data_IF_532842259755
#
_entry.id   IF_532842259755
#
_cell.length_a   1.000
_cell.length_b   1.000
_cell.length_c   1.000
_cell.angle_alpha   90.00
_cell.angle_beta   90.00
_cell.angle_gamma   90.00
#
_symmetry.space_group_name_H-M   'P 1'
#
loop_
_entity.id
_entity.type
_entity.pdbx_description
1 polymer ?
#
# COMPACT_ATOMS: atom_id res chain seq x y z
N UNK A 1 -13.05 -9.21 33.51
CA UNK A 1 -11.44 -9.91 33.12
C UNK A 1 -10.76 -8.75 32.37
N UNK A 2 -9.51 -8.50 32.96
CA UNK A 2 -8.63 -7.61 32.65
C UNK A 2 -7.86 -8.29 31.23
N UNK A 3 -7.85 -6.82 30.39
CA UNK A 3 -6.45 -7.10 29.26
C UNK A 3 -5.74 -6.96 29.95
N UNK A 4 -4.54 -7.91 29.79
CA UNK A 4 -3.27 -8.00 30.05
C UNK A 4 -2.43 -7.34 28.88
N UNK A 5 -1.81 -6.36 29.00
CA UNK A 5 -0.91 -5.83 27.64
C UNK A 5 0.36 -6.56 28.03
N UNK A 6 1.13 -7.28 27.13
CA UNK A 6 2.77 -7.37 27.36
C UNK A 6 3.31 -6.91 26.64
N UNK A 7 4.68 -6.24 27.07
CA UNK A 7 4.99 -5.48 26.68
C UNK A 7 6.15 -6.74 26.48
N UNK A 8 6.63 -6.62 24.88
CA UNK A 8 7.55 -7.86 23.93
C UNK A 8 8.68 -6.80 23.99
N UNK A 9 10.26 -7.48 24.41
CA UNK A 9 10.97 -6.63 23.94
C UNK A 9 11.63 -7.27 22.89
N UNK A 10 11.60 -8.16 22.27
CA UNK A 10 11.86 -8.29 20.78
C UNK A 10 11.98 -7.33 19.34
N UNK A 11 12.87 -6.79 18.94
CA UNK A 11 12.95 -6.18 18.11
C UNK A 11 12.47 -6.51 16.75
N UNK A 12 11.16 -5.64 16.23
CA UNK A 12 10.46 -5.95 15.38
C UNK A 12 11.02 -7.52 14.03
N UNK A 13 10.86 -8.84 14.52
CA UNK A 13 11.35 -9.51 12.94
C UNK A 13 10.74 -9.12 11.70
N UNK A 14 11.65 -9.05 10.71
CA UNK A 14 11.30 -9.22 9.38
C UNK A 14 9.94 -9.40 9.61
N UNK A 15 8.25 -9.40 8.71
CA UNK A 15 7.55 -10.74 8.58
C UNK A 15 8.01 -11.64 7.67
N UNK A 16 7.57 -12.71 7.93
CA UNK A 16 7.80 -13.75 7.05
C UNK A 16 6.68 -14.17 5.99
N UNK A 17 7.18 -13.13 4.70
CA UNK A 17 6.42 -13.22 3.14
C UNK A 17 7.36 -13.96 2.34
N UNK A 18 7.16 -14.14 1.38
CA UNK A 18 8.35 -14.53 0.17
C UNK A 18 7.88 -13.51 -1.34
N UNK A 19 8.91 -12.87 -1.74
CA UNK A 19 8.61 -12.02 -3.23
C UNK A 19 7.38 -12.93 -4.14
N UNK A 20 6.66 -11.92 -4.11
CA UNK A 20 5.62 -11.94 -5.29
C UNK A 20 4.40 -11.13 -5.28
N UNK A 21 3.44 -11.03 -6.02
CA UNK A 21 2.15 -11.04 -6.19
C UNK A 21 0.64 -11.30 -5.21
N UNK A 22 0.74 -10.20 -4.17
CA UNK A 22 -0.36 -10.61 -3.14
C UNK A 22 -1.53 -9.58 -3.80
N UNK A 23 -2.47 -9.69 -3.14
CA UNK A 23 -3.64 -9.01 -3.25
C UNK A 23 -3.66 -8.60 -2.09
N UNK A 24 -4.12 -7.39 -1.81
CA UNK A 24 -3.56 -6.33 -0.18
C UNK A 24 -5.03 -5.58 -0.44
N UNK A 25 -5.82 -5.41 0.98
CA UNK A 25 -6.41 -4.23 1.71
C UNK A 25 -5.34 -2.68 1.68
N UNK A 26 -6.12 -1.71 0.75
CA UNK A 26 -6.07 -0.45 1.73
C UNK A 26 -6.13 0.35 2.40
N UNK A 27 -5.06 0.27 3.52
CA UNK A 27 -5.61 0.51 5.28
C UNK A 27 -5.66 2.70 5.25
N UNK A 28 -5.01 3.08 4.48
CA UNK A 28 -4.89 4.14 4.40
C UNK A 28 -3.44 4.98 3.61
N UNK A 29 -3.83 6.34 4.04
CA UNK A 29 -2.06 7.31 4.18
C UNK A 29 -1.66 8.09 4.99
N UNK A 30 -0.85 7.70 5.87
CA UNK A 30 -0.26 9.24 6.49
C UNK A 30 0.81 9.66 5.70
N UNK A 31 1.28 10.95 6.45
CA UNK A 31 2.30 11.90 5.62
C UNK A 31 3.30 11.75 7.23
N UNK A 32 4.66 11.38 6.71
CA UNK A 32 6.05 11.06 7.52
C UNK A 32 6.96 11.89 7.31
N UNK A 33 8.40 12.60 8.02
CA UNK A 33 9.21 12.80 7.48
C UNK A 33 10.39 12.25 7.69
N UNK A 34 10.79 11.44 6.98
CA UNK A 34 11.77 10.53 6.31
C UNK A 34 13.07 11.23 6.25
N UNK A 35 14.36 10.99 7.04
CA UNK A 35 15.78 11.58 6.96
C UNK A 35 16.32 10.79 6.79
N UNK A 36 17.26 10.95 4.78
CA UNK A 36 18.20 10.38 4.21
C UNK A 36 17.84 9.75 3.32
N UNK A 37 18.66 9.23 2.62
CA UNK A 37 18.31 8.58 0.95
C UNK A 37 18.96 9.49 0.15
N UNK A 38 19.53 8.97 -0.91
CA UNK A 38 19.91 9.95 -2.01
C UNK A 38 19.71 11.34 -2.41
N UNK A 39 17.85 11.44 -2.13
CA UNK A 39 17.52 12.59 -2.70
C UNK A 39 17.02 13.47 -1.46
N UNK A 40 17.20 13.53 -0.53
CA UNK A 40 16.84 13.98 0.82
C UNK A 40 16.93 15.82 0.50
N UNK A 41 16.28 16.36 0.25
CA UNK A 41 16.34 17.88 -0.06
C UNK A 41 16.51 18.58 1.63
N UNK A 42 15.25 18.55 2.52
CA UNK A 42 15.39 18.61 4.08
C UNK A 42 16.42 18.07 4.50
N UNK A 43 17.88 18.07 4.87
CA UNK A 43 18.41 17.34 5.50
C UNK A 43 18.49 17.56 7.02
N UNK A 44 17.97 18.12 7.43
CA UNK A 44 17.75 19.02 8.89
C UNK A 44 16.35 18.21 9.64
N UNK A 45 15.13 17.95 8.78
CA UNK A 45 13.94 17.94 9.08
C UNK A 45 13.45 16.56 8.68
N UNK A 46 13.80 16.07 7.34
CA UNK A 46 13.42 15.09 6.46
C UNK A 46 12.84 15.55 5.12
N UNK A 47 12.35 14.77 4.42
CA UNK A 47 12.07 15.18 3.43
C UNK A 47 9.81 14.82 3.81
N UNK A 48 9.00 15.60 3.70
CA UNK A 48 8.02 14.95 3.25
C UNK A 48 7.33 13.70 2.90
N UNK A 49 7.15 12.76 2.88
CA UNK A 49 6.56 11.78 2.68
C UNK A 49 5.11 11.22 2.53
N UNK A 50 4.45 10.52 2.02
CA UNK A 50 3.50 9.93 1.98
C UNK A 50 3.74 8.21 2.31
N UNK A 51 3.00 7.63 3.25
CA UNK A 51 3.44 6.26 3.61
C UNK A 51 1.49 5.97 3.26
N UNK A 52 1.61 4.87 2.18
CA UNK A 52 0.48 3.83 1.87
C UNK A 52 0.60 2.63 2.75
N UNK A 53 -0.08 2.86 3.68
CA UNK A 53 -0.63 1.30 4.09
C UNK A 53 -1.35 0.46 3.28
N UNK A 54 -0.81 -1.22 3.55
CA UNK A 54 -1.38 -2.16 2.95
C UNK A 54 -1.32 -3.62 3.79
N UNK A 55 -2.69 -4.11 4.08
CA UNK A 55 -2.66 -5.38 4.77
C UNK A 55 -2.43 -6.07 3.57
N UNK A 56 -1.62 -7.83 3.77
CA UNK A 56 -2.02 -8.70 2.41
C UNK A 56 -3.19 -9.78 2.98
N UNK A 57 -3.22 -9.53 1.75
CA UNK A 57 -4.21 -10.92 1.73
C UNK A 57 -3.81 -12.27 1.15
N UNK A 58 -4.84 -13.34 1.33
CA UNK A 58 -4.29 -14.22 0.35
C UNK A 58 -5.50 -14.58 -0.37
N UNK A 59 -5.29 -15.62 -1.60
CA UNK A 59 -6.37 -15.94 -2.44
C UNK A 59 -7.81 -16.08 -2.47
N UNK A 60 -8.27 -16.15 -1.21
CA UNK A 60 -9.78 -16.09 -0.68
C UNK A 60 -9.94 -14.70 0.11
N UNK A 61 -8.85 -13.76 0.11
CA UNK A 61 -9.31 -12.10 0.34
C UNK A 61 -9.38 -12.03 2.35
N UNK A 62 -8.63 -13.18 2.60
CA UNK A 62 -8.54 -12.93 4.35
C UNK A 62 -7.28 -12.47 4.45
N UNK A 63 -7.05 -11.77 5.87
CA UNK A 63 -6.35 -11.46 6.04
C UNK A 63 -4.76 -12.29 6.07
N UNK A 64 -3.26 -12.41 5.63
CA UNK A 64 -2.28 -12.79 6.11
C UNK A 64 -1.65 -12.57 7.45
N UNK A 65 -1.34 -13.94 7.95
CA UNK A 65 -0.82 -13.37 9.33
C UNK A 65 0.86 -13.60 9.76
N UNK A 66 1.27 -13.17 10.72
CA UNK A 66 2.95 -13.49 11.19
C UNK A 66 3.20 -13.31 12.65
N UNK A 67 3.12 -14.48 13.19
CA UNK A 67 3.31 -14.16 14.89
C UNK A 67 2.07 -14.00 15.77
N UNK A 68 0.78 -14.07 14.88
CA UNK A 68 -0.37 -13.54 15.23
C UNK A 68 -0.94 -11.97 14.60
N UNK A 69 0.12 -11.54 14.06
CA UNK A 69 -0.43 -9.68 13.80
C UNK A 69 -0.67 -9.82 12.10
N UNK A 70 -1.15 -9.34 11.85
CA UNK A 70 -1.62 -9.34 10.12
C UNK A 70 -0.36 -8.41 9.51
N UNK A 71 0.06 -9.15 8.57
CA UNK A 71 1.22 -8.38 7.70
C UNK A 71 0.78 -7.39 6.94
N UNK A 72 1.26 -6.14 7.53
CA UNK A 72 1.13 -4.79 7.13
C UNK A 72 2.25 -4.23 6.55
N UNK A 73 2.24 -3.96 5.22
CA UNK A 73 3.00 -3.27 4.48
C UNK A 73 3.39 -1.87 4.21
N UNK A 74 4.15 -1.20 4.13
CA UNK A 74 3.67 0.39 3.78
C UNK A 74 5.09 0.26 2.69
N UNK A 75 4.03 1.56 1.55
CA UNK A 75 4.99 2.49 0.59
C UNK A 75 5.38 3.59 1.07
N UNK A 76 6.26 4.27 1.14
CA UNK A 76 6.77 5.95 0.75
C UNK A 76 6.68 6.41 -0.66
N UNK A 77 6.09 7.13 -1.30
CA UNK A 77 6.03 8.46 -1.98
C UNK A 77 6.07 9.91 -1.49
N UNK A 78 6.34 10.28 -2.85
CA UNK A 78 6.56 11.76 -2.66
C UNK A 78 5.20 12.36 -2.74
N UNK A 79 5.31 13.49 -2.05
CA UNK A 79 3.67 14.10 -1.99
C UNK A 79 3.58 15.31 -3.52
N UNK A 80 3.75 14.50 -4.56
CA UNK A 80 4.18 15.63 -6.06
C UNK A 80 2.86 14.48 -6.75
N UNK A 81 1.85 15.39 -6.79
CA UNK A 81 0.63 14.61 -7.68
C UNK A 81 0.15 15.18 -9.08
N UNK A 82 1.83 15.33 -9.58
CA UNK A 82 1.70 15.63 -10.68
C UNK A 82 1.20 14.73 -12.29
N UNK A 83 0.19 14.83 -12.31
CA UNK A 83 -0.47 14.13 -13.72
C UNK A 83 0.15 14.30 -15.00
N UNK A 84 0.74 15.54 -15.57
CA UNK A 84 1.02 16.11 -16.71
C UNK A 84 2.48 15.58 -16.56
N UNK A 85 3.08 14.91 -15.80
CA UNK A 85 4.77 14.37 -15.39
C UNK A 85 4.82 13.37 -16.95
N UNK A 86 5.62 13.15 -17.87
CA UNK A 86 5.97 12.16 -18.09
C UNK A 86 6.58 10.61 -17.92
N UNK A 87 6.90 10.80 -16.72
CA UNK A 87 6.93 9.87 -15.66
C UNK A 87 5.43 9.95 -14.95
N UNK A 88 4.85 9.20 -15.23
CA UNK A 88 3.85 9.06 -14.11
C UNK A 88 4.11 8.76 -12.53
N UNK A 89 3.87 10.09 -11.78
CA UNK A 89 4.90 10.03 -10.27
C UNK A 89 4.18 8.46 -10.03
N UNK A 90 4.80 7.70 -8.75
CA UNK A 90 4.44 6.69 -8.21
C UNK A 90 3.29 6.91 -7.03
N UNK A 91 3.01 8.37 -6.76
CA UNK A 91 1.77 8.23 -5.50
C UNK A 91 0.55 8.27 -7.05
N UNK A 92 0.28 8.77 -8.00
CA UNK A 92 -0.39 8.75 -9.13
C UNK A 92 -0.54 7.06 -9.22
N UNK A 93 0.39 6.49 -9.58
CA UNK A 93 0.08 5.30 -10.19
C UNK A 93 -0.73 4.22 -9.07
N UNK A 94 -0.34 4.20 -7.74
CA UNK A 94 -1.31 4.00 -6.41
C UNK A 94 -2.78 4.60 -6.52
N UNK A 95 -2.95 6.01 -6.61
CA UNK A 95 -4.55 6.03 -7.01
C UNK A 95 -5.19 5.86 -8.01
N UNK A 96 -4.28 5.57 -8.98
CA UNK A 96 -4.93 4.79 -10.21
C UNK A 96 -5.28 3.00 -10.37
N UNK A 97 -4.86 2.62 -9.31
CA UNK A 97 -4.94 1.42 -8.78
C UNK A 97 -6.12 1.43 -7.78
N UNK A 98 -6.11 1.91 -6.79
CA UNK A 98 -7.38 2.09 -5.86
C UNK A 98 -8.47 2.90 -6.43
N UNK A 99 -8.36 3.78 -7.43
CA UNK A 99 -9.75 4.76 -8.00
C UNK A 99 -10.20 3.49 -9.06
N UNK A 100 -11.60 3.86 -9.15
CA UNK A 100 -12.10 3.35 -10.29
C UNK A 100 -11.89 4.15 -11.52
N UNK A 101 -12.32 3.55 -12.69
CA UNK A 101 -12.39 4.16 -13.97
C UNK A 101 -12.58 5.97 -14.18
N UNK A 102 -14.00 6.25 -13.51
CA UNK A 102 -14.85 6.97 -13.14
C UNK A 102 -14.58 8.61 -12.00
N UNK A 103 -13.84 7.59 -10.66
CA UNK A 103 -12.74 8.40 -9.75
C UNK A 103 -11.57 8.87 -10.42
N UNK A 104 -10.58 8.09 -10.77
CA UNK A 104 -9.83 8.46 -11.66
C UNK A 104 -9.96 9.87 -12.67
N UNK A 105 -10.70 9.45 -13.23
CA UNK A 105 -10.77 10.55 -14.35
C UNK A 105 -11.28 12.09 -13.89
N UNK A 106 -11.73 12.20 -12.59
CA UNK A 106 -12.49 13.15 -12.08
C UNK A 106 -10.86 13.76 -10.91
N UNK A 107 -10.00 12.73 -10.69
CA UNK A 107 -9.26 13.34 -9.93
C UNK A 107 -8.23 13.73 -11.01
N UNK A 108 -8.13 13.29 -12.84
CA UNK A 108 -7.48 13.75 -13.86
C UNK A 108 -7.66 15.23 -13.75
N UNK A 109 -9.39 15.55 -13.61
CA UNK A 109 -9.93 16.86 -14.08
C UNK A 109 -9.28 17.68 -12.69
N UNK A 110 -8.58 17.32 -11.79
CA UNK A 110 -9.02 18.53 -10.46
C UNK A 110 -9.80 18.44 -9.47
N UNK A 111 -10.40 17.19 -9.19
CA UNK A 111 -11.45 17.06 -8.06
C UNK A 111 -10.27 16.28 -7.33
N UNK A 112 -10.74 16.58 -5.95
CA UNK A 112 -10.00 16.27 -4.81
C UNK A 112 -10.18 14.54 -4.72
N UNK A 113 -9.83 13.65 -3.87
CA UNK A 113 -9.86 12.20 -3.91
C UNK A 113 -10.41 12.43 -2.49
N UNK A 114 -11.18 11.70 -2.14
CA UNK A 114 -11.58 11.17 -0.25
C UNK A 114 -10.54 9.62 -0.41
N UNK A 115 -9.96 10.23 0.66
CA UNK A 115 -9.19 9.02 1.46
C UNK A 115 -9.88 8.18 2.36
N UNK A 116 -10.95 8.43 2.92
CA UNK A 116 -11.59 7.63 3.95
C UNK A 116 -12.17 6.64 3.21
N UNK A 117 -12.92 7.28 1.89
CA UNK A 117 -14.12 6.43 0.93
C UNK A 117 -12.93 5.11 0.16
N UNK A 118 -11.24 5.74 0.10
CA UNK A 118 -10.40 4.62 -0.22
C UNK A 118 -9.90 3.49 1.10
N UNK A 119 -9.92 3.62 2.20
CA UNK A 119 -10.21 2.77 3.07
C UNK A 119 -10.45 1.63 2.69
N UNK A 120 -10.29 0.30 3.28
CA UNK A 120 -10.68 -1.15 3.01
C UNK A 120 -10.99 -1.72 1.10
N UNK A 121 -10.45 -0.56 0.51
CA UNK A 121 -10.11 -0.88 -0.98
C UNK A 121 -8.98 -1.86 -1.36
N UNK A 122 -9.88 -3.28 -2.21
CA UNK A 122 -8.39 -4.03 -2.69
C UNK A 122 -8.37 -3.86 -3.89
N UNK A 123 -6.54 -4.01 -3.65
CA UNK A 123 -5.69 -4.05 -5.09
C UNK A 123 -4.79 -5.22 -4.99
N UNK A 124 -3.53 -5.63 -5.84
CA UNK A 124 -2.62 -6.11 -5.63
C UNK A 124 -1.07 -5.31 -5.40
N UNK A 125 -0.79 -5.76 -4.73
CA UNK A 125 0.96 -5.18 -4.46
C UNK A 125 1.95 -6.13 -4.99
N UNK A 126 3.17 -5.98 -5.53
CA UNK A 126 4.37 -6.06 -5.72
C UNK A 126 5.31 -6.74 -4.38
N UNK A 127 5.67 -7.35 -3.66
CA UNK A 127 6.45 -7.62 -2.50
C UNK A 127 7.73 -8.17 -3.04
N UNK A 128 9.11 -7.00 -2.54
CA UNK A 128 9.93 -7.78 -2.70
C UNK A 128 10.92 -7.96 -1.54
N UNK A 129 11.80 -8.50 -1.20
CA UNK A 129 12.74 -8.71 0.61
C UNK A 129 14.01 -7.54 0.10
N UNK A 130 13.92 -6.83 0.83
CA UNK A 130 15.43 -5.87 1.20
C UNK A 130 16.37 -6.34 1.53
N UNK A 131 17.70 -6.56 0.96
CA UNK A 131 18.66 -6.93 1.48
C UNK A 131 19.34 -6.70 3.43
N UNK A 132 18.29 -6.12 3.83
CA UNK A 132 18.31 -6.32 5.11
C UNK A 132 17.23 -7.13 5.81
N UNK A 133 16.43 -7.99 4.78
CA UNK A 133 15.35 -9.29 5.37
C UNK A 133 14.00 -8.29 5.56
N UNK A 134 14.02 -6.90 5.15
CA UNK A 134 12.26 -6.78 5.17
C UNK A 134 11.75 -6.54 3.76
N UNK A 135 10.43 -6.92 4.08
CA UNK A 135 9.90 -6.93 3.05
C UNK A 135 9.44 -5.41 2.57
N UNK A 136 9.17 -5.07 1.67
CA UNK A 136 8.75 -3.77 0.44
C UNK A 136 7.89 -3.90 -0.37
N UNK A 137 7.21 -3.06 -0.52
CA UNK A 137 6.33 -2.94 -2.29
C UNK A 137 6.84 -2.11 -3.17
N UNK A 138 7.22 -2.77 -3.97
CA UNK A 138 7.22 -2.75 -5.40
C UNK A 138 6.58 -1.69 -5.99
N UNK A 139 5.19 -2.27 -7.14
CA UNK A 139 4.37 -1.85 -7.68
C UNK A 139 2.83 -2.04 -6.94
N UNK A 140 1.90 -1.16 -6.85
CA UNK A 140 0.61 -1.58 -6.56
C UNK A 140 0.03 -1.38 -7.65
N UNK A 141 -0.81 -2.86 -8.49
CA UNK A 141 -2.12 -2.53 -9.44
C UNK A 141 -3.09 -2.86 -9.05
N UNK A 142 -4.33 -2.37 -9.83
CA UNK A 142 -5.57 -2.72 -9.63
C UNK A 142 -6.15 -4.24 -9.16
N UNK A 143 -6.95 -4.27 -8.23
CA UNK A 143 -7.43 -5.73 -8.02
C UNK A 143 -7.53 -6.81 -8.95
N UNK A 144 -7.93 -8.11 -9.00
CA UNK A 144 -7.94 -8.82 -9.92
C UNK A 144 -9.60 -8.50 -10.01
N UNK A 145 -9.95 -8.33 -11.22
CA UNK A 145 -11.35 -8.41 -11.79
C UNK A 145 -11.74 -10.61 -11.43
N UNK A 146 -12.32 -9.97 -10.50
CA UNK A 146 -13.65 -11.68 -10.51
C UNK A 146 -13.76 -11.90 -12.27
N UNK A 147 -13.38 -13.09 -12.60
CA UNK A 147 -14.18 -13.68 -13.82
C UNK A 147 -15.65 -13.82 -12.86
N UNK A 148 -16.79 -13.17 -12.71
CA UNK A 148 -17.60 -13.69 -12.97
C UNK A 148 -18.00 -15.05 -13.36
N UNK A 149 -18.25 -15.87 -13.06
CA UNK A 149 -18.20 -17.47 -13.24
C UNK A 149 -19.51 -16.74 -14.33
N UNK A 150 -19.14 -17.35 -15.40
CA UNK A 150 -20.43 -17.72 -16.40
C UNK A 150 -20.75 -18.75 -15.83
N UNK A 151 -22.29 -18.67 -15.21
CA UNK A 151 -23.00 -19.83 -14.66
C UNK A 151 -22.74 -20.46 -16.50
N UNK A 152 -22.70 -21.87 -16.43
CA UNK A 152 -23.18 -22.91 -17.56
C UNK A 152 -24.71 -22.68 -16.85
N UNK A 153 -25.75 -22.40 -18.24
CA UNK A 153 -26.68 -22.70 -17.83
C UNK A 153 -26.81 -23.95 -18.58
N UNK A 154 -26.92 -25.07 -17.96
CA UNK A 154 -27.72 -26.49 -18.50
C UNK A 154 -29.07 -26.05 -18.77
#
# INVERSE_FOLDING_TARGET
MGTTFTATSKAAEAPNVEEGMYDARFDGTSSKRVKGGLYTKDTENGDLKLEWTFTLLDDEGAELFDGGDPIELSKLTGIGFNIASKTIPQEVRILKALLTGPEYAKFEAGEGVDEEAMAGRKCQVEVFVKENGWPGIGNVIAARKSRSSAKSVE
#
